data_IF_903942084607
#
_entry.id   IF_903942084607
#
_cell.length_a   1.000
_cell.length_b   1.000
_cell.length_c   1.000
_cell.angle_alpha   90.00
_cell.angle_beta   90.00
_cell.angle_gamma   90.00
#
_symmetry.space_group_name_H-M   'P 1'
#
loop_
_entity.id
_entity.type
_entity.pdbx_description
1 polymer ?
#
# COMPACT_ATOMS: atom_id res chain seq x y z
N UNK A 1 22.03 3.18 25.16
CA UNK A 1 20.32 3.34 25.78
C UNK A 1 19.32 3.62 24.03
N UNK A 2 19.62 5.01 24.35
CA UNK A 2 18.11 6.20 23.14
C UNK A 2 18.64 5.37 21.71
N UNK A 3 19.34 4.49 21.27
CA UNK A 3 19.77 4.05 20.10
C UNK A 3 18.15 2.98 19.57
N UNK A 4 18.16 2.18 20.29
CA UNK A 4 17.32 1.17 20.18
C UNK A 4 15.64 1.07 20.31
N UNK A 5 16.14 2.65 20.90
CA UNK A 5 14.20 3.66 20.89
C UNK A 5 13.17 3.26 19.75
N UNK A 6 14.32 4.00 18.88
CA UNK A 6 14.43 4.60 17.51
C UNK A 6 14.21 3.73 16.49
N UNK A 7 14.76 2.22 16.73
CA UNK A 7 14.73 1.02 15.87
C UNK A 7 13.68 0.99 16.19
N UNK A 8 13.18 0.66 17.36
CA UNK A 8 12.46 -0.38 17.76
C UNK A 8 10.98 0.49 17.37
N UNK A 9 10.74 2.15 17.52
CA UNK A 9 9.83 3.41 16.74
C UNK A 9 9.58 2.75 15.95
N UNK A 10 10.75 2.64 14.24
CA UNK A 10 10.03 2.58 13.15
C UNK A 10 9.59 1.40 13.32
N UNK A 11 10.40 0.23 13.31
CA UNK A 11 8.99 -1.06 13.54
C UNK A 11 7.79 -0.73 13.99
N UNK A 12 7.70 -0.32 14.85
CA UNK A 12 6.32 0.37 15.24
C UNK A 12 5.21 0.99 14.27
N UNK A 13 6.13 1.86 14.12
CA UNK A 13 5.38 2.63 12.79
C UNK A 13 4.97 1.96 11.46
N UNK A 14 5.99 1.18 10.75
CA UNK A 14 5.88 0.58 9.61
C UNK A 14 4.85 -0.84 9.79
N UNK A 15 4.63 -1.37 11.44
CA UNK A 15 3.14 -2.25 11.26
C UNK A 15 1.86 -1.26 11.66
N UNK A 16 2.18 0.03 11.96
CA UNK A 16 0.79 1.13 11.91
C UNK A 16 0.55 0.96 11.18
N UNK A 17 1.44 1.69 9.96
CA UNK A 17 1.41 1.78 8.47
C UNK A 17 0.43 0.63 7.68
N UNK A 18 1.16 -0.75 7.61
CA UNK A 18 0.91 -2.17 7.50
C UNK A 18 -0.92 -2.22 7.61
N UNK A 19 -1.41 -1.91 9.41
CA UNK A 19 -2.82 -2.14 9.86
C UNK A 19 -3.67 -1.04 8.77
N UNK A 20 -2.80 0.12 9.07
CA UNK A 20 -3.55 1.10 8.22
C UNK A 20 -4.05 0.91 6.33
N UNK A 21 -3.39 -0.01 5.70
CA UNK A 21 -3.31 0.08 4.51
C UNK A 21 -4.53 -1.50 4.53
N UNK A 22 -3.79 -2.34 5.52
CA UNK A 22 -4.98 -3.55 5.55
C UNK A 22 -6.39 -2.98 6.44
N UNK A 23 -6.45 -2.03 6.80
CA UNK A 23 -7.55 -1.83 7.30
C UNK A 23 -8.72 -1.13 6.39
N UNK A 24 -7.83 -0.35 5.64
CA UNK A 24 -8.45 0.44 4.15
C UNK A 24 -9.06 -0.67 3.43
N UNK A 25 -8.53 -1.44 2.85
CA UNK A 25 -8.69 -2.36 2.15
C UNK A 25 -9.79 -3.41 2.38
N UNK A 26 -9.83 -3.64 3.75
CA UNK A 26 -10.96 -4.76 4.33
C UNK A 26 -12.22 -4.00 4.36
N UNK A 27 -12.17 -2.37 4.84
CA UNK A 27 -13.24 -1.45 4.45
C UNK A 27 -13.87 -1.54 3.19
N UNK A 28 -12.74 -1.62 2.10
CA UNK A 28 -13.46 -1.63 0.56
C UNK A 28 -13.90 -2.59 -0.05
N UNK A 29 -13.56 -3.48 0.59
CA UNK A 29 -13.59 -5.36 0.29
C UNK A 29 -15.02 -5.43 -0.70
N UNK A 30 -16.51 -4.44 -0.51
CA UNK A 30 -17.26 -4.60 -1.03
C UNK A 30 -17.72 -3.05 -2.12
N UNK A 31 -16.79 -2.33 -2.27
CA UNK A 31 -16.44 -1.22 -3.11
C UNK A 31 -16.52 -1.45 -4.50
N UNK A 32 -17.31 -1.44 -4.88
CA UNK A 32 -17.37 -2.05 -7.20
C UNK A 32 -16.37 -1.14 -7.51
N UNK A 33 -15.09 -1.78 -8.15
CA UNK A 33 -13.92 -1.15 -8.82
C UNK A 33 -12.67 -0.69 -8.08
N UNK A 34 -13.18 -1.13 -6.34
CA UNK A 34 -11.93 -0.47 -5.75
C UNK A 34 -10.65 -1.87 -6.10
N UNK A 35 -9.44 -1.08 -5.91
CA UNK A 35 -8.36 -1.33 -5.72
C UNK A 35 -7.40 -1.55 -4.31
N UNK A 36 -6.97 -2.62 -4.34
CA UNK A 36 -6.12 -2.88 -2.95
C UNK A 36 -4.61 -2.37 -3.30
N UNK A 37 -3.83 -1.42 -1.85
CA UNK A 37 -2.98 -1.45 -1.72
C UNK A 37 -1.90 -2.49 -1.26
N UNK A 38 -0.89 -2.38 -1.83
CA UNK A 38 0.19 -3.24 -0.61
C UNK A 38 0.93 -2.28 -0.53
N UNK A 39 1.87 -3.05 0.75
CA UNK A 39 2.91 -1.98 1.43
C UNK A 39 4.22 -2.95 1.18
N UNK A 40 5.34 -2.53 0.77
CA UNK A 40 6.25 -3.10 0.77
C UNK A 40 7.51 -2.32 1.87
N UNK A 41 8.33 -3.40 2.58
CA UNK A 41 9.21 -2.27 3.08
C UNK A 41 10.57 -2.60 3.00
N UNK A 42 11.73 -2.12 3.17
CA UNK A 42 13.10 -2.17 3.64
C UNK A 42 13.64 -1.42 4.59
N UNK A 43 14.77 -2.42 4.42
CA UNK A 43 15.60 -2.00 5.61
C UNK A 43 16.62 -1.12 5.61
N UNK A 44 16.81 0.14 6.24
CA UNK A 44 17.55 0.84 6.11
C UNK A 44 18.94 0.93 7.00
N UNK A 45 19.81 0.55 6.24
CA UNK A 45 20.73 0.64 7.50
C UNK A 45 21.97 1.38 7.36
N UNK A 46 22.79 2.33 8.68
CA UNK A 46 23.63 3.23 8.18
C UNK A 46 24.82 2.76 7.65
N UNK A 47 25.06 4.17 6.46
CA UNK A 47 25.84 3.21 5.82
C UNK A 47 27.34 4.59 5.95
N UNK A 48 28.33 4.12 5.87
CA UNK A 48 29.46 4.77 5.70
C UNK A 48 30.65 4.39 4.58
N UNK A 49 30.77 5.67 3.93
CA UNK A 49 31.69 6.17 2.50
C UNK A 49 30.91 5.23 1.91
N UNK A 50 29.31 4.96 1.42
CA UNK A 50 28.52 4.01 0.66
C UNK A 50 28.90 2.26 0.65
N UNK A 51 29.56 1.87 2.01
CA UNK A 51 29.29 0.48 2.74
C UNK A 51 28.31 0.18 3.59
N UNK A 52 27.33 -0.39 3.71
CA UNK A 52 26.15 -0.75 4.80
C UNK A 52 27.30 -0.84 6.24
N UNK A 53 27.13 -0.58 6.55
CA UNK A 53 27.45 -0.86 8.16
C UNK A 53 26.78 -1.71 8.64
N UNK A 54 27.35 -3.39 9.37
CA UNK A 54 26.66 -4.17 9.77
C UNK A 54 26.60 -3.67 11.04
N UNK A 55 25.42 -3.03 11.84
CA UNK A 55 25.23 -2.60 12.88
C UNK A 55 23.47 -2.72 13.01
N UNK A 56 23.31 -3.85 14.03
CA UNK A 56 22.15 -4.10 14.43
C UNK A 56 21.19 -2.69 15.03
N UNK A 57 22.12 -2.23 15.77
CA UNK A 57 21.46 -0.87 16.16
C UNK A 57 21.30 0.36 15.58
N UNK A 58 21.90 0.33 14.78
CA UNK A 58 21.15 1.28 13.23
C UNK A 58 20.59 1.30 12.02
N UNK A 59 19.70 -0.19 12.01
CA UNK A 59 19.02 -0.46 11.25
C UNK A 59 17.44 -0.59 11.19
N UNK A 60 16.92 0.30 10.70
CA UNK A 60 15.75 1.05 10.24
C UNK A 60 14.64 0.75 9.73
N UNK A 61 13.54 0.04 9.65
CA UNK A 61 12.39 0.11 8.77
C UNK A 61 11.60 1.32 8.33
N UNK A 62 12.11 1.43 6.96
CA UNK A 62 10.84 2.30 6.01
C UNK A 62 9.96 1.42 5.56
N UNK A 63 8.83 2.33 5.10
CA UNK A 63 7.98 2.03 3.90
C UNK A 63 9.11 2.22 2.53
N UNK A 64 9.05 1.28 1.34
CA UNK A 64 9.82 1.32 0.00
C UNK A 64 8.59 1.58 -0.57
N UNK A 65 7.54 1.15 -1.12
CA UNK A 65 6.61 2.14 -1.78
C UNK A 65 5.20 1.02 -0.99
N UNK A 66 4.11 2.03 -1.65
CA UNK A 66 2.91 1.57 -1.94
C UNK A 66 2.14 1.54 -2.90
N UNK A 67 2.16 0.40 -3.74
CA UNK A 67 1.51 0.16 -4.98
C UNK A 67 -0.14 -0.17 -4.71
N UNK A 68 -0.41 -0.02 -6.02
CA UNK A 68 -2.22 -0.44 -6.06
C UNK A 68 -1.95 -1.45 -7.13
N UNK A 69 -2.87 -2.59 -6.77
CA UNK A 69 -2.94 -3.86 -7.36
C UNK A 69 -4.05 -3.44 -8.55
N UNK A 70 -3.46 -3.01 -9.81
CA UNK A 70 -4.46 -2.58 -10.74
C UNK A 70 -5.54 -4.12 -11.44
N UNK A 71 -4.60 -5.62 -10.63
CA UNK A 71 -5.17 -6.69 -11.35
C UNK A 71 -6.91 -7.18 -11.50
N UNK A 72 -7.44 -7.95 -12.01
CA UNK A 72 -9.09 -8.07 -12.90
C UNK A 72 -9.33 -8.93 -11.33
N UNK A 73 -10.90 -7.92 -10.79
CA UNK A 73 -11.37 -8.68 -9.57
C UNK A 73 -12.46 -9.44 -10.14
N UNK A 74 -13.61 -10.20 -9.09
CA UNK A 74 -14.44 -10.88 -9.81
C UNK A 74 -15.65 -10.24 -10.13
N UNK A 75 -16.11 -10.28 -11.11
CA UNK A 75 -17.50 -10.23 -11.69
C UNK A 75 -18.59 -10.36 -11.18
N UNK A 76 -19.55 -9.45 -10.97
CA UNK A 76 -20.78 -9.84 -10.41
C UNK A 76 -21.99 -9.20 -10.92
N UNK A 77 -23.14 -10.20 -11.97
CA UNK A 77 -24.10 -10.03 -12.53
C UNK A 77 -25.11 -9.35 -11.66
N UNK A 78 -25.82 -8.56 -12.34
CA UNK A 78 -26.41 -7.33 -11.70
C UNK A 78 -27.52 -7.28 -11.97
N UNK A 79 -27.94 -7.99 -13.56
CA UNK A 79 -29.32 -7.87 -13.95
C UNK A 79 -30.26 -6.33 -14.58
N UNK A 80 -29.27 -5.42 -13.91
CA UNK A 80 -30.16 -4.05 -14.11
C UNK A 80 -29.16 -3.45 -15.84
N UNK A 81 -29.95 -3.43 -16.66
CA UNK A 81 -29.10 -3.43 -18.10
C UNK A 81 -28.23 -2.02 -18.11
N UNK A 82 -28.54 -0.61 -16.98
CA UNK A 82 -27.44 0.44 -16.68
C UNK A 82 -25.70 0.00 -16.48
N UNK A 83 -25.74 -1.34 -15.28
CA UNK A 83 -24.43 -1.94 -14.88
C UNK A 83 -23.68 -2.42 -15.66
N UNK A 84 -22.39 -1.59 -15.93
CA UNK A 84 -21.43 -2.08 -17.20
C UNK A 84 -20.39 -2.22 -16.34
N UNK A 85 -19.51 -3.41 -16.44
CA UNK A 85 -18.13 -3.73 -15.99
C UNK A 85 -17.10 -3.26 -17.32
N UNK A 86 -15.83 -3.38 -16.94
CA UNK A 86 -14.65 -3.29 -18.18
C UNK A 86 -14.07 -4.74 -17.92
N UNK A 87 -13.76 -5.52 -19.04
CA UNK A 87 -12.51 -6.21 -19.10
C UNK A 87 -11.32 -5.68 -19.57
N UNK A 88 -9.72 -6.35 -18.67
CA UNK A 88 -8.94 -5.43 -18.69
C UNK A 88 -8.39 -4.24 -18.76
N UNK A 89 -6.81 -3.82 -19.14
CA UNK A 89 -6.38 -2.62 -18.60
C UNK A 89 -7.57 -1.34 -19.82
N UNK A 90 -8.48 -0.45 -18.64
CA UNK A 90 -9.81 -0.20 -18.98
C UNK A 90 -9.64 0.98 -17.99
N UNK A 91 -9.85 2.43 -18.32
CA UNK A 91 -11.10 3.41 -17.33
C UNK A 91 -12.23 3.92 -18.18
N UNK A 92 -13.26 4.01 -17.23
CA UNK A 92 -14.45 4.92 -17.41
C UNK A 92 -13.55 6.50 -17.62
N UNK A 93 -14.28 7.03 -18.27
CA UNK A 93 -13.78 8.57 -18.13
C UNK A 93 -15.42 9.26 -17.91
N UNK A 94 -15.06 9.58 -16.65
CA UNK A 94 -16.86 11.03 -16.43
C UNK A 94 -16.33 12.29 -16.50
N UNK A 95 -17.06 13.34 -16.92
CA UNK A 95 -16.87 14.56 -17.21
C UNK A 95 -17.72 15.01 -16.09
N UNK A 96 -17.02 16.12 -15.20
CA UNK A 96 -17.62 16.67 -13.99
C UNK A 96 -18.09 18.12 -14.38
N UNK A 97 -19.05 18.79 -13.93
CA UNK A 97 -19.55 19.88 -13.96
C UNK A 97 -18.65 20.91 -14.49
N UNK A 98 -17.29 20.89 -13.59
CA UNK A 98 -16.07 21.46 -13.87
C UNK A 98 -15.04 21.26 -14.95
N UNK A 99 -15.56 20.36 -16.15
CA UNK A 99 -14.58 19.51 -16.60
C UNK A 99 -13.68 18.73 -15.72
#
# INVERSE_FOLDING_TARGET
MAKGIYVATSGSMAQLRHLETLSNNLANVRTAGFKGDRLTFEQVTAQDNGEALDLPDKTFVDVRERATDLGEGPLTRTDNPLDVALSGNAFLRVETERG
#
